data_IF_133452240115
#
_entry.id   IF_133452240115
#
_cell.length_a   1.000
_cell.length_b   1.000
_cell.length_c   1.000
_cell.angle_alpha   90.00
_cell.angle_beta   90.00
_cell.angle_gamma   90.00
#
_symmetry.space_group_name_H-M   'P 1'
#
loop_
_entity.id
_entity.type
_entity.pdbx_description
1 polymer ?
#
# COMPACT_ATOMS: atom_id res chain seq x y z
N UNK A 1 20.48 8.29 -0.08
CA UNK A 1 19.87 9.42 0.93
C UNK A 1 18.51 9.12 1.21
N UNK A 2 18.01 9.83 2.45
CA UNK A 2 16.80 9.99 3.09
C UNK A 2 15.69 10.79 2.11
N UNK A 3 16.22 11.30 1.36
CA UNK A 3 14.94 12.13 0.24
C UNK A 3 15.02 10.55 -1.04
N UNK A 4 15.71 10.06 -0.99
CA UNK A 4 15.43 9.20 -2.25
C UNK A 4 14.22 8.20 -1.08
N UNK A 5 14.62 7.60 0.25
CA UNK A 5 13.92 6.52 0.99
C UNK A 5 12.64 7.54 0.61
N UNK A 6 11.92 8.93 0.88
CA UNK A 6 10.86 9.40 1.12
C UNK A 6 10.07 9.30 -0.34
N UNK A 7 11.13 9.95 -1.60
CA UNK A 7 10.33 9.54 -2.52
C UNK A 7 9.96 8.74 -2.94
N UNK A 8 10.52 7.59 -3.19
CA UNK A 8 9.94 6.38 -3.46
C UNK A 8 8.98 5.68 -2.51
N UNK A 9 8.58 5.94 -1.60
CA UNK A 9 7.15 6.05 -0.31
C UNK A 9 6.28 6.58 -1.01
N UNK A 10 6.64 7.81 -1.02
CA UNK A 10 5.66 8.47 -1.66
C UNK A 10 5.41 8.36 -3.33
N UNK A 11 5.93 8.40 -4.29
CA UNK A 11 5.70 6.90 -5.55
C UNK A 11 4.60 6.38 -5.79
N UNK A 12 5.19 5.14 -4.62
CA UNK A 12 4.45 3.76 -4.19
C UNK A 12 3.18 4.08 -3.55
N UNK A 13 2.99 5.36 -2.95
CA UNK A 13 2.07 5.92 -2.44
C UNK A 13 0.83 5.89 -2.71
N UNK A 14 0.96 7.23 -3.99
CA UNK A 14 0.36 7.59 -5.12
C UNK A 14 0.10 6.95 -5.81
N UNK A 15 0.82 5.96 -6.57
CA UNK A 15 0.66 4.71 -7.59
C UNK A 15 -0.62 3.57 -7.16
N UNK A 16 -0.24 3.21 -5.27
CA UNK A 16 -1.49 2.71 -4.98
C UNK A 16 -2.71 3.17 -5.36
N UNK A 17 -2.66 4.29 -4.43
CA UNK A 17 -4.25 5.33 -4.48
C UNK A 17 -4.87 5.52 -5.94
N UNK A 18 -3.88 5.64 -7.19
CA UNK A 18 -4.38 5.70 -8.45
C UNK A 18 -4.68 3.96 -9.20
N UNK A 19 -4.42 2.93 -8.78
CA UNK A 19 -4.88 1.51 -8.47
C UNK A 19 -6.40 1.76 -7.85
N UNK A 20 -5.92 1.77 -6.55
CA UNK A 20 -7.33 1.89 -6.16
C UNK A 20 -8.58 2.32 -6.18
N UNK A 21 -8.07 3.83 -6.53
CA UNK A 21 -9.33 4.64 -7.16
C UNK A 21 -9.99 4.52 -8.65
N UNK A 22 -9.25 3.84 -9.33
CA UNK A 22 -9.25 2.74 -10.87
C UNK A 22 -10.41 1.41 -10.36
N UNK A 23 -9.84 0.49 -9.64
CA UNK A 23 -10.64 -0.41 -9.22
C UNK A 23 -12.07 0.03 -8.55
N UNK A 24 -12.41 1.35 -7.70
CA UNK A 24 -13.62 1.90 -7.40
C UNK A 24 -14.66 1.98 -8.16
N UNK A 25 -13.76 2.94 -8.81
CA UNK A 25 -14.25 3.31 -9.94
C UNK A 25 -15.41 2.72 -11.31
N UNK A 26 -14.32 1.72 -11.24
CA UNK A 26 -14.83 0.11 -12.17
C UNK A 26 -15.91 -0.77 -11.35
N UNK A 27 -16.22 -0.82 -10.34
CA UNK A 27 -16.89 -1.30 -9.25
C UNK A 27 -18.11 -0.10 -8.84
N UNK A 28 -18.02 0.85 -9.72
CA UNK A 28 -19.17 1.67 -9.13
C UNK A 28 -19.19 2.25 -7.39
N UNK A 29 -18.02 1.89 -7.12
CA UNK A 29 -18.27 2.16 -5.42
C UNK A 29 -18.28 3.77 -4.82
N UNK A 30 -19.97 4.40 -3.83
CA UNK A 30 -19.66 5.14 -3.45
C UNK A 30 -18.75 5.94 -2.91
N UNK A 31 -18.20 4.96 -2.53
CA UNK A 31 -17.37 5.58 -1.16
C UNK A 31 -15.34 5.71 -1.70
N UNK A 32 -15.31 5.48 -3.47
CA UNK A 32 -14.36 5.91 -4.18
C UNK A 32 -13.34 6.61 -3.78
N UNK A 33 -13.70 7.59 -2.93
CA UNK A 33 -12.53 8.81 -2.19
C UNK A 33 -12.38 8.45 -1.35
N UNK A 34 -12.54 7.93 -0.36
CA UNK A 34 -12.00 7.16 1.04
C UNK A 34 -11.17 6.01 0.60
N UNK A 35 -11.79 5.19 -0.16
CA UNK A 35 -10.84 3.98 -0.82
C UNK A 35 -9.38 4.75 -1.42
N UNK A 36 -9.41 5.73 -2.38
CA UNK A 36 -8.58 6.38 -2.26
C UNK A 36 -7.39 7.13 -1.37
N UNK A 37 -7.73 7.43 -0.85
CA UNK A 37 -7.50 8.12 0.35
C UNK A 37 -6.75 7.27 1.26
N UNK A 38 -7.32 5.92 1.51
CA UNK A 38 -6.81 5.04 2.51
C UNK A 38 -5.56 4.32 1.82
N UNK A 39 -5.92 4.35 0.53
CA UNK A 39 -4.16 3.55 -0.04
C UNK A 39 -2.89 5.00 -0.07
N UNK A 40 -3.40 6.30 -0.21
CA UNK A 40 -2.76 7.06 -0.81
C UNK A 40 -1.93 7.49 1.22
N UNK A 41 -2.71 6.98 2.36
CA UNK A 41 -2.09 7.21 3.31
C UNK A 41 -1.61 6.29 4.27
N UNK A 42 -1.83 4.67 3.60
CA UNK A 42 -1.51 3.54 4.17
C UNK A 42 0.08 3.46 4.99
N UNK A 43 0.86 3.88 3.78
CA UNK A 43 2.41 4.37 4.49
C UNK A 43 2.71 5.17 4.78
N UNK A 44 1.69 6.49 5.52
CA UNK A 44 2.29 7.74 5.66
C UNK A 44 3.04 7.86 6.92
N UNK A 45 2.92 6.66 7.95
CA UNK A 45 3.90 6.32 8.75
C UNK A 45 5.35 6.21 8.61
N UNK A 46 5.60 5.75 7.64
CA UNK A 46 6.82 5.30 7.03
C UNK A 46 7.63 6.88 6.92
N UNK A 47 6.74 7.56 5.69
CA UNK A 47 7.16 8.77 5.13
C UNK A 47 7.44 9.86 6.82
N UNK A 48 6.79 9.59 7.46
CA UNK A 48 7.10 10.32 8.87
C UNK A 48 8.18 9.99 9.39
N UNK A 49 8.54 8.76 9.14
CA UNK A 49 9.80 8.30 9.63
C UNK A 49 11.10 8.73 8.74
N UNK A 50 10.88 8.73 7.26
CA UNK A 50 11.75 9.27 7.32
C UNK A 50 12.00 10.45 7.06
N UNK A 51 11.15 11.31 7.01
CA UNK A 51 11.31 13.01 7.62
C UNK A 51 12.37 12.73 9.29
N UNK A 52 11.36 12.04 10.17
CA UNK A 52 11.95 12.60 11.48
C UNK A 52 12.82 11.31 11.90
N UNK A 53 13.26 10.44 11.30
CA UNK A 53 14.23 9.41 11.82
C UNK A 53 15.16 8.58 11.00
N UNK A 54 15.48 9.65 9.95
CA UNK A 54 16.09 8.83 8.56
C UNK A 54 17.03 7.86 8.83
N UNK A 55 17.68 7.93 9.33
CA UNK A 55 18.86 6.97 10.10
C UNK A 55 18.30 5.38 10.08
N UNK A 56 17.50 5.59 11.32
CA UNK A 56 16.51 4.32 11.53
C UNK A 56 15.25 3.90 10.67
N UNK A 57 14.97 4.50 9.34
CA UNK A 57 14.40 4.30 8.36
C UNK A 57 15.23 3.18 7.50
N UNK A 58 16.64 4.04 7.40
CA UNK A 58 17.55 3.35 6.71
C UNK A 58 17.96 2.19 6.87
N UNK A 59 18.41 1.64 8.21
CA UNK A 59 18.19 0.29 9.22
C UNK A 59 17.60 -0.49 8.64
N UNK A 60 16.44 -0.03 8.89
CA UNK A 60 14.86 -0.98 8.33
C UNK A 60 15.07 -1.23 6.75
N UNK A 61 15.66 -0.74 6.05
CA UNK A 61 15.53 -0.53 4.52
C UNK A 61 16.82 -1.37 3.98
N UNK A 62 17.81 -0.76 4.49
CA UNK A 62 19.34 -1.98 4.94
C UNK A 62 19.00 -3.33 5.06
N UNK A 63 18.35 -3.70 5.88
CA UNK A 63 18.32 -4.79 6.65
C UNK A 63 17.12 -5.73 6.01
N UNK A 64 16.23 -5.13 5.45
CA UNK A 64 15.19 -5.46 4.32
C UNK A 64 15.82 -6.30 3.07
N UNK A 65 17.03 -5.41 2.92
CA UNK A 65 17.53 -5.82 1.34
C UNK A 65 18.94 -7.21 1.99
N UNK A 66 19.12 -6.79 3.02
CA UNK A 66 20.09 -8.21 3.13
C UNK A 66 19.08 -9.68 3.68
N UNK A 67 18.21 -8.94 4.09
CA UNK A 67 16.87 -10.44 4.67
C UNK A 67 15.78 -10.31 4.28
N UNK A 68 15.81 -10.55 2.74
CA UNK A 68 14.78 -10.57 1.90
C UNK A 68 13.58 -11.28 2.56
N UNK A 69 13.59 -12.65 3.11
CA UNK A 69 12.74 -13.52 3.69
C UNK A 69 11.98 -13.19 5.20
N UNK A 70 12.74 -11.74 5.71
CA UNK A 70 12.33 -10.91 6.97
C UNK A 70 11.01 -10.69 6.89
N UNK A 71 9.83 -10.84 7.22
CA UNK A 71 8.70 -9.77 7.58
C UNK A 71 9.05 -8.55 7.88
N UNK A 72 8.76 -7.22 7.29
CA UNK A 72 9.35 -5.91 7.35
C UNK A 72 8.74 -5.86 9.16
N UNK A 73 7.98 -6.05 9.20
CA UNK A 73 7.29 -6.32 10.83
C UNK A 73 8.09 -6.50 12.10
N UNK A 74 8.64 -7.49 11.53
CA UNK A 74 9.72 -8.07 12.61
C UNK A 74 10.79 -6.94 12.76
N UNK A 75 11.35 -6.70 11.47
CA UNK A 75 12.77 -6.15 11.18
C UNK A 75 12.30 -4.46 12.07
N UNK A 76 10.97 -4.11 11.74
CA UNK A 76 10.81 -2.50 12.69
C UNK A 76 10.29 -2.95 13.94
N UNK A 77 9.96 -3.92 14.49
CA UNK A 77 10.00 -4.19 16.35
C UNK A 77 11.19 -4.54 16.51
N UNK A 78 12.49 -5.03 15.93
CA UNK A 78 13.90 -5.22 16.49
C UNK A 78 14.65 -3.01 16.08
N UNK A 79 13.87 -2.43 15.00
CA UNK A 79 14.63 -1.50 15.18
C UNK A 79 14.27 -0.14 15.61
N UNK A 80 12.55 -0.01 15.59
CA UNK A 80 11.97 1.08 16.04
C UNK A 80 11.19 0.66 17.65
N UNK A 81 11.09 -1.17 18.22
CA UNK A 81 10.35 -1.24 19.27
C UNK A 81 8.99 -1.04 19.12
N UNK A 82 8.71 -1.05 17.63
CA UNK A 82 7.16 -0.93 17.25
C UNK A 82 7.21 -1.15 15.45
N UNK A 83 5.18 -1.69 15.13
CA UNK A 83 5.36 -0.92 13.84
C UNK A 83 4.96 0.02 13.15
N UNK A 84 5.61 -0.17 12.07
CA UNK A 84 4.52 1.14 11.33
C UNK A 84 3.26 1.33 11.15
N UNK A 85 2.73 0.14 11.21
CA UNK A 85 1.40 -0.22 11.45
C UNK A 85 0.70 0.28 12.56
N UNK A 86 1.10 0.21 13.67
CA UNK A 86 0.82 0.23 14.97
C UNK A 86 1.04 1.70 14.74
N UNK A 87 1.75 2.71 14.66
CA UNK A 87 2.64 4.10 14.92
C UNK A 87 0.79 4.58 14.01
N UNK A 88 1.18 4.01 12.72
CA UNK A 88 -0.09 5.02 11.76
C UNK A 88 -1.63 4.63 12.29
N UNK A 89 -1.73 3.50 13.02
CA UNK A 89 -3.24 3.22 13.57
C UNK A 89 -3.75 4.33 14.95
N UNK A 90 -2.48 4.55 15.70
CA UNK A 90 -2.20 5.24 16.58
C UNK A 90 -2.35 6.65 16.43
N UNK A 91 -1.85 7.17 15.48
CA UNK A 91 -1.86 8.29 15.02
C UNK A 91 -3.33 8.44 14.06
N UNK A 92 -3.81 7.68 13.38
CA UNK A 92 -5.44 8.56 12.78
C UNK A 92 -5.93 8.52 13.67
N UNK A 93 -6.30 7.49 14.70
CA UNK A 93 -7.23 7.76 16.29
C UNK A 93 -6.94 8.79 16.54
N UNK A 94 -5.64 9.49 17.18
CA UNK A 94 -5.78 10.90 17.73
C UNK A 94 -5.68 11.87 16.94
N UNK A 95 -6.02 11.90 15.60
CA UNK A 95 -6.76 12.49 14.37
C UNK A 95 -7.66 12.82 14.55
N UNK A 96 -8.49 11.79 14.78
CA UNK A 96 -9.97 11.14 14.75
C UNK A 96 -10.52 11.53 13.60
N UNK A 97 -9.43 10.80 12.60
CA UNK A 97 -10.16 10.46 11.06
C UNK A 97 -11.29 9.82 10.98
N UNK A 98 -11.73 9.47 10.14
CA UNK A 98 -13.38 9.23 9.60
C UNK A 98 -12.87 7.52 9.96
N UNK A 99 -14.06 6.95 10.61
CA UNK A 99 -14.18 5.15 10.36
C UNK A 99 -13.70 4.56 9.83
N UNK A 100 -14.53 4.76 8.52
CA UNK A 100 -14.30 4.19 7.55
C UNK A 100 -12.70 4.20 6.77
N UNK A 101 -12.08 5.71 6.78
CA UNK A 101 -10.97 5.50 6.66
C UNK A 101 -9.83 4.81 7.47
N UNK A 102 -9.88 5.10 8.53
CA UNK A 102 -8.64 4.28 9.86
C UNK A 102 -9.28 2.46 9.74
N UNK A 103 -10.65 1.75 9.03
CA UNK A 103 -10.68 0.78 8.94
C UNK A 103 -10.08 0.47 7.58
N UNK A 104 -10.50 0.98 6.38
CA UNK A 104 -9.61 0.27 5.54
C UNK A 104 -8.44 0.62 5.53
N UNK A 105 -7.27 1.29 5.66
CA UNK A 105 -6.05 1.34 6.35
C UNK A 105 -5.76 0.52 7.28
N UNK A 106 -6.36 -0.19 7.80
CA UNK A 106 -5.79 -0.80 8.81
C UNK A 106 -5.43 -2.58 8.51
N UNK A 107 -3.93 -3.14 8.29
CA UNK A 107 -3.55 -4.15 7.79
C UNK A 107 -3.67 -5.24 8.46
N UNK A 108 -4.13 -5.01 9.82
CA UNK A 108 -4.07 -6.08 10.92
C UNK A 108 -5.22 -6.76 10.30
N UNK A 109 -6.59 -6.17 9.95
CA UNK A 109 -8.07 -6.44 10.09
C UNK A 109 -8.11 -7.39 9.19
N UNK A 110 -9.12 -8.70 9.42
CA UNK A 110 -9.81 -9.38 8.21
C UNK A 110 -10.08 -8.39 7.04
N UNK A 111 -9.70 -9.06 5.70
CA UNK A 111 -10.33 -8.45 4.54
C UNK A 111 -11.83 -8.57 3.94
N UNK A 112 -12.65 -8.28 5.17
CA UNK A 112 -14.20 -8.67 5.25
C UNK A 112 -14.63 -7.73 3.92
N UNK A 113 -14.31 -7.10 3.69
CA UNK A 113 -14.98 -6.02 2.67
C UNK A 113 -14.35 -6.32 1.39
N UNK A 114 -14.99 -5.86 0.15
CA UNK A 114 -14.36 -5.45 -0.84
C UNK A 114 -13.66 -4.34 -0.86
N UNK A 115 -14.15 -3.35 -0.51
CA UNK A 115 -13.34 -1.61 -0.03
C UNK A 115 -12.52 -2.18 0.38
N UNK A 116 -12.23 -3.03 1.47
CA UNK A 116 -10.99 -3.25 2.23
C UNK A 116 -9.79 -3.87 1.24
N UNK A 117 -10.12 -5.32 0.24
CA UNK A 117 -10.05 -5.75 -0.41
C UNK A 117 -8.94 -4.67 -2.01
N UNK A 118 -9.87 -4.13 -1.81
CA UNK A 118 -9.74 -3.04 -2.95
C UNK A 118 -8.41 -2.34 -2.60
N UNK A 119 -8.02 -1.92 -1.05
CA UNK A 119 -7.16 -0.99 -0.61
C UNK A 119 -5.92 -2.15 -0.77
N UNK A 120 -5.72 -3.03 -0.24
CA UNK A 120 -5.11 -4.37 0.05
C UNK A 120 -4.13 -4.67 -1.34
N UNK A 121 -5.44 -5.03 -2.52
CA UNK A 121 -4.86 -5.09 -3.68
C UNK A 121 -3.90 -4.14 -4.22
N UNK A 122 -4.60 -3.05 -4.16
CA UNK A 122 -3.62 -1.80 -5.03
C UNK A 122 -2.53 -1.51 -4.26
N UNK A 123 -2.23 -1.72 -2.87
CA UNK A 123 -1.00 -1.25 -1.92
C UNK A 123 0.07 -2.70 -2.86
N UNK A 124 -0.56 -3.78 -2.75
CA UNK A 124 0.65 -5.13 -3.08
C UNK A 124 0.81 -4.90 -4.64
N UNK A 125 0.28 -4.22 -5.45
CA UNK A 125 0.19 -4.18 -6.87
C UNK A 125 1.25 -2.99 -6.93
N UNK A 126 1.05 -1.98 -6.46
CA UNK A 126 2.06 -0.93 -6.41
C UNK A 126 3.31 -1.15 -5.52
N UNK A 127 3.40 -2.51 -4.59
CA UNK A 127 4.83 -2.81 -4.57
C UNK A 127 5.35 -3.57 -5.58
N UNK A 128 4.96 -4.65 -6.24
CA UNK A 128 5.34 -5.50 -6.75
C UNK A 128 5.81 -4.77 -8.31
N UNK A 129 5.06 -3.79 -8.67
CA UNK A 129 5.18 -3.12 -9.83
C UNK A 129 6.20 -1.74 -9.30
N UNK A 130 6.99 -1.77 -8.51
CA UNK A 130 7.67 -0.68 -7.86
C UNK A 130 8.83 -0.75 -8.55
N UNK A 131 9.60 -1.35 -9.04
CA UNK A 131 10.79 -1.48 -9.92
C UNK A 131 10.10 -1.64 -11.84
N UNK A 132 9.29 -2.46 -11.52
CA UNK A 132 8.82 -3.22 -13.37
C UNK A 132 8.19 -4.07 -13.21
N UNK A 133 7.43 -4.37 -14.44
CA UNK A 133 5.71 -4.82 -14.66
C UNK A 133 6.75 -6.70 -14.44
N UNK A 134 8.21 -7.03 -14.39
CA UNK A 134 8.66 -8.02 -14.62
C UNK A 134 8.49 -9.38 -13.49
N UNK A 135 8.20 -8.64 -12.22
CA UNK A 135 7.51 -9.61 -10.87
C UNK A 135 7.12 -10.63 -10.86
N UNK A 136 7.29 -11.80 -10.51
CA UNK A 136 6.62 -13.45 -11.01
C UNK A 136 5.02 -13.09 -9.83
N UNK A 137 5.35 -12.50 -8.91
CA UNK A 137 4.10 -11.77 -7.88
C UNK A 137 3.06 -11.16 -8.64
N UNK A 138 3.35 -10.69 -10.01
CA UNK A 138 1.75 -9.27 -10.63
C UNK A 138 1.01 -10.57 -11.18
N UNK A 139 1.44 -12.02 -11.79
CA UNK A 139 0.31 -13.42 -12.00
C UNK A 139 -1.08 -12.77 -11.29
N UNK A 140 -0.23 -13.38 -9.80
CA UNK A 140 -1.05 -13.36 -8.65
C UNK A 140 -2.25 -12.40 -8.49
N UNK A 141 -1.14 -11.05 -8.16
CA UNK A 141 -1.88 -10.00 -8.34
C UNK A 141 -3.21 -9.55 -9.07
N UNK A 142 -2.93 -10.10 -10.40
CA UNK A 142 -3.68 -9.70 -11.73
C UNK A 142 -4.98 -10.50 -11.43
N UNK A 143 -4.51 -12.03 -11.04
CA UNK A 143 -5.80 -12.79 -10.84
C UNK A 143 -6.36 -12.86 -9.55
N UNK A 144 -6.01 -12.08 -8.45
CA UNK A 144 -6.75 -11.77 -7.05
C UNK A 144 -7.73 -10.49 -7.53
N UNK A 145 -7.07 -9.26 -8.28
CA UNK A 145 -8.14 -8.31 -8.82
C UNK A 145 -8.68 -8.22 -9.57
N UNK A 146 -8.65 -9.29 -10.95
CA UNK A 146 -9.34 -10.02 -11.91
C UNK A 146 -10.66 -10.03 -11.49
N UNK A 147 -10.33 -11.71 -10.06
CA UNK A 147 -11.83 -11.89 -9.06
C UNK A 147 -12.11 -10.35 -8.57
N UNK A 148 -11.75 -9.31 -8.00
CA UNK A 148 -12.26 -8.66 -7.34
C UNK A 148 -13.31 -7.49 -8.38
N UNK A 149 -12.89 -7.25 -9.66
CA UNK A 149 -13.23 -6.43 -10.72
C UNK A 149 -14.42 -7.54 -11.17
N UNK A 150 -14.64 -8.43 -10.77
CA UNK A 150 -15.30 -9.87 -12.46
C UNK A 150 -14.79 -9.49 -13.69
N UNK A 151 -13.35 -9.55 -13.92
CA UNK A 151 -12.70 -9.23 -15.43
C UNK A 151 -12.15 -10.47 -15.56
N UNK A 152 -11.91 -10.81 -16.95
CA UNK A 152 -10.92 -11.63 -17.30
C UNK A 152 -9.63 -11.38 -16.87
N UNK A 153 -8.61 -12.10 -16.50
CA UNK A 153 -7.04 -11.67 -16.33
C UNK A 153 -6.61 -11.05 -16.96
N UNK A 154 -6.59 -11.09 -18.56
CA UNK A 154 -6.44 -10.51 -19.67
C UNK A 154 -6.86 -8.80 -19.84
N UNK A 155 -7.81 -8.65 -19.75
CA UNK A 155 -8.57 -6.83 -19.49
C UNK A 155 -8.06 -6.53 -18.47
N UNK A 156 -7.66 -7.55 -17.31
CA UNK A 156 -7.72 -6.93 -15.94
C UNK A 156 -6.03 -6.01 -16.08
N UNK A 157 -5.27 -6.70 -16.96
CA UNK A 157 -3.67 -6.58 -16.87
C UNK A 157 -3.71 -5.39 -17.80
N UNK A 158 -4.56 -5.10 -19.29
CA UNK A 158 -4.70 -3.91 -19.79
C UNK A 158 -5.04 -2.76 -19.29
N UNK A 159 -6.39 -3.31 -17.97
CA UNK A 159 -6.59 -1.97 -17.29
C UNK A 159 -5.61 -1.54 -16.66
N UNK A 160 -4.62 -2.31 -15.50
CA UNK A 160 -3.60 -2.40 -14.84
C UNK A 160 -2.62 -1.24 -15.56
N UNK A 161 -2.22 -1.37 -16.57
CA UNK A 161 -0.77 -0.95 -17.35
C UNK A 161 -1.79 0.32 -17.58
N UNK A 162 -2.73 0.67 -18.00
CA UNK A 162 -3.70 2.13 -18.93
C UNK A 162 -3.60 2.85 -17.33
N UNK A 163 -3.99 2.45 -16.00
CA UNK A 163 -3.90 3.53 -14.66
C UNK A 163 -2.57 3.90 -14.48
N UNK A 164 -1.52 3.23 -14.96
CA UNK A 164 0.00 3.06 -14.50
C UNK A 164 0.56 4.39 -15.55
N UNK A 165 0.34 4.44 -16.35
CA UNK A 165 0.48 5.48 -17.37
C UNK A 165 0.39 6.91 -16.60
N UNK A 166 -0.96 7.02 -16.53
CA UNK A 166 -1.77 8.41 -15.81
C UNK A 166 -1.02 8.85 -14.95
#
# INVERSE_FOLDING_TARGET
GAMDGFTAVLARSRRAARFALGFAVHRMDHDARVIHEAALLHDFAELLMWLRAPGLAQQVRLRQLQEPGLRSASIQKEVFKVTLSDVQHALMLRWRLPRLLVDLADDQRECVSAQARNVTLAIRLARHTAVDWNNPAIADDVRDIAALLQMSPEHTLLLLKDLDED
#
